data_IF_703736730750
#
_entry.id   IF_703736730750
#
_cell.length_a   1.000
_cell.length_b   1.000
_cell.length_c   1.000
_cell.angle_alpha   90.00
_cell.angle_beta   90.00
_cell.angle_gamma   90.00
#
_symmetry.space_group_name_H-M   'P 1'
#
loop_
_entity.id
_entity.type
_entity.pdbx_description
1 polymer ?
#
# COMPACT_ATOMS: atom_id res chain seq x y z
N UNK A 1 -8.75 -29.43 -19.06
CA UNK A 1 -7.25 -28.95 -18.94
C UNK A 1 -6.86 -28.26 -17.79
N UNK A 2 -8.00 -26.90 -17.78
CA UNK A 2 -7.88 -25.71 -16.86
C UNK A 2 -8.05 -26.42 -15.33
N UNK A 3 -8.81 -27.54 -15.42
CA UNK A 3 -8.89 -27.85 -13.49
C UNK A 3 -7.96 -28.46 -13.27
N UNK A 4 -7.29 -29.20 -14.83
CA UNK A 4 -5.74 -29.77 -13.86
C UNK A 4 -4.64 -29.27 -13.29
N UNK A 5 -4.84 -28.16 -13.97
CA UNK A 5 -3.61 -26.78 -13.66
C UNK A 5 -4.09 -26.58 -12.52
N UNK A 6 -5.71 -25.55 -12.19
CA UNK A 6 -6.06 -24.99 -10.61
C UNK A 6 -5.49 -26.51 -10.00
N UNK A 7 -5.94 -27.84 -10.03
CA UNK A 7 -5.68 -29.05 -8.87
C UNK A 7 -4.07 -29.04 -8.50
N UNK A 8 -2.56 -28.70 -9.42
CA UNK A 8 -1.56 -28.76 -9.20
C UNK A 8 -1.24 -27.28 -8.96
N UNK A 9 -1.52 -26.33 -8.96
CA UNK A 9 -0.80 -24.90 -8.48
C UNK A 9 -1.93 -24.98 -6.89
N UNK A 10 -3.11 -25.92 -6.82
CA UNK A 10 -3.25 -25.88 -5.27
C UNK A 10 -2.65 -26.91 -4.27
N UNK A 11 -1.90 -28.02 -5.36
CA UNK A 11 -1.19 -29.13 -4.37
C UNK A 11 -0.01 -27.85 -3.90
N UNK A 12 0.61 -27.28 -4.82
CA UNK A 12 1.90 -26.80 -5.06
C UNK A 12 1.56 -25.39 -3.32
N UNK A 13 0.45 -25.38 -3.68
CA UNK A 13 0.24 -24.01 -2.70
C UNK A 13 0.21 -24.76 -1.29
N UNK A 14 -0.64 -25.91 -1.22
CA UNK A 14 -0.67 -26.49 0.30
C UNK A 14 0.36 -27.30 0.59
N UNK A 15 1.59 -27.52 0.53
CA UNK A 15 3.05 -28.02 -0.20
C UNK A 15 3.56 -26.48 0.99
N UNK A 16 3.64 -25.45 0.10
CA UNK A 16 4.05 -24.31 0.50
C UNK A 16 3.99 -23.64 2.05
N UNK A 17 2.57 -23.74 2.14
CA UNK A 17 2.05 -23.25 3.42
C UNK A 17 2.65 -24.58 4.20
N UNK A 18 2.52 -25.58 3.82
CA UNK A 18 2.77 -26.70 4.97
C UNK A 18 3.91 -26.61 5.42
N UNK A 19 4.84 -26.39 4.34
CA UNK A 19 6.41 -26.06 4.63
C UNK A 19 7.05 -25.03 5.43
N UNK A 20 6.17 -23.74 5.42
CA UNK A 20 6.63 -22.70 6.40
C UNK A 20 5.99 -22.93 7.85
N UNK A 21 4.34 -23.57 8.22
CA UNK A 21 3.74 -23.91 9.38
C UNK A 21 4.96 -25.49 9.91
N UNK A 22 5.38 -25.79 9.30
CA UNK A 22 6.54 -26.62 9.56
C UNK A 22 8.07 -25.95 10.02
N UNK A 23 8.59 -24.53 9.57
CA UNK A 23 9.58 -24.16 9.49
C UNK A 23 9.20 -23.34 10.65
N UNK A 24 8.03 -22.90 11.44
CA UNK A 24 7.67 -22.44 12.41
C UNK A 24 8.47 -22.66 13.84
N UNK A 25 9.55 -22.26 14.05
CA UNK A 25 10.83 -22.53 15.27
C UNK A 25 9.19 -21.80 16.54
N UNK A 26 9.05 -22.65 17.50
CA UNK A 26 8.42 -22.30 18.05
C UNK A 26 9.56 -21.74 19.10
N UNK A 27 9.43 -20.27 19.65
CA UNK A 27 10.55 -19.94 20.67
C UNK A 27 9.62 -20.25 21.81
N UNK A 28 10.78 -21.29 22.68
CA UNK A 28 10.21 -21.73 23.87
C UNK A 28 9.99 -20.54 25.29
N UNK A 29 8.95 -20.92 25.86
CA UNK A 29 8.18 -19.49 26.57
C UNK A 29 9.77 -19.76 27.67
N UNK A 30 9.98 -17.90 27.47
CA UNK A 30 11.33 -17.58 28.50
C UNK A 30 13.02 -17.33 28.11
N UNK A 31 12.78 -17.89 26.38
CA UNK A 31 13.89 -17.47 26.04
C UNK A 31 14.16 -15.96 25.66
N UNK A 32 15.54 -15.44 25.63
CA UNK A 32 15.72 -14.25 25.52
C UNK A 32 15.70 -14.30 24.13
N UNK A 33 15.42 -13.60 22.93
CA UNK A 33 15.69 -13.21 21.65
C UNK A 33 15.45 -11.74 21.24
N UNK A 34 16.79 -11.65 20.17
CA UNK A 34 16.61 -10.85 19.90
C UNK A 34 16.01 -10.60 18.17
N UNK A 35 15.68 -9.89 17.66
CA UNK A 35 14.16 -9.99 16.71
C UNK A 35 14.23 -8.66 15.81
N UNK A 36 14.81 -8.78 14.45
CA UNK A 36 14.39 -7.93 13.56
C UNK A 36 13.64 -7.95 13.07
N UNK A 37 12.43 -6.84 13.41
CA UNK A 37 11.03 -6.79 13.08
C UNK A 37 10.84 -5.83 12.68
N UNK A 38 9.93 -5.70 11.29
CA UNK A 38 8.69 -4.36 10.99
C UNK A 38 7.66 -4.07 11.78
N UNK A 39 7.76 -3.12 12.42
CA UNK A 39 6.03 -2.97 13.24
C UNK A 39 5.45 -2.91 12.63
N UNK A 40 4.38 -3.81 12.96
CA UNK A 40 3.31 -4.18 12.11
C UNK A 40 1.91 -3.62 12.79
N UNK A 41 1.86 -2.95 13.73
CA UNK A 41 0.86 -2.32 14.23
C UNK A 41 1.06 -0.55 14.83
N UNK A 42 -0.05 0.27 14.90
CA UNK A 42 0.39 1.31 14.94
C UNK A 42 0.68 1.55 17.12
N UNK A 43 1.75 1.67 17.41
CA UNK A 43 2.04 1.44 18.68
C UNK A 43 0.85 1.93 20.02
N UNK A 44 0.39 1.01 20.98
CA UNK A 44 0.02 1.96 21.46
C UNK A 44 0.50 2.27 22.63
N UNK A 45 0.14 3.38 23.25
CA UNK A 45 0.83 4.12 24.37
C UNK A 45 -0.10 3.80 25.41
N UNK A 46 0.45 3.24 26.70
CA UNK A 46 0.11 2.61 27.82
C UNK A 46 0.90 3.33 28.99
N UNK A 47 0.89 4.35 29.24
CA UNK A 47 1.77 5.52 30.34
C UNK A 47 3.44 5.42 29.51
N UNK A 48 3.96 4.70 30.21
CA UNK A 48 5.57 4.21 29.83
C UNK A 48 5.65 3.11 29.39
N UNK A 49 4.87 2.31 28.99
CA UNK A 49 5.04 1.14 28.22
C UNK A 49 4.35 1.66 26.82
N UNK A 50 5.14 0.78 25.37
CA UNK A 50 4.02 0.58 24.33
C UNK A 50 3.82 -0.92 24.41
N UNK A 51 2.80 -0.92 23.65
CA UNK A 51 2.51 -2.60 23.19
C UNK A 51 2.10 -2.37 21.31
N UNK A 52 2.86 -2.95 20.45
CA UNK A 52 2.55 -2.67 19.19
C UNK A 52 2.92 -4.60 18.44
N UNK A 53 2.05 -4.86 17.35
CA UNK A 53 2.49 -6.41 16.68
C UNK A 53 3.99 -6.15 16.17
N UNK A 54 4.68 -6.84 15.89
CA UNK A 54 6.03 -7.38 15.86
C UNK A 54 6.35 -8.80 15.15
N UNK A 55 5.93 -8.86 13.60
CA UNK A 55 5.89 -10.51 13.18
C UNK A 55 4.71 -10.96 13.68
N UNK A 56 4.87 -12.38 14.44
CA UNK A 56 4.10 -13.65 15.40
C UNK A 56 4.03 -12.88 16.63
N UNK A 57 4.51 -11.98 17.29
CA UNK A 57 4.64 -11.71 18.28
C UNK A 57 4.02 -10.33 18.74
N UNK A 58 3.14 -9.92 19.55
CA UNK A 58 2.86 -8.67 20.25
C UNK A 58 3.56 -8.59 21.45
N UNK A 59 4.06 -7.14 21.09
CA UNK A 59 5.50 -6.32 22.16
C UNK A 59 4.88 -6.01 23.31
N UNK A 60 5.25 -6.17 24.02
CA UNK A 60 5.24 -4.81 25.15
C UNK A 60 6.88 -4.56 25.93
N UNK A 61 6.98 -3.30 25.74
CA UNK A 61 8.07 -2.47 25.53
C UNK A 61 7.82 -1.27 26.38
N UNK A 62 9.29 -0.90 26.57
CA UNK A 62 9.50 0.64 27.10
C UNK A 62 9.09 1.63 25.88
N UNK A 63 8.70 2.46 26.86
CA UNK A 63 7.92 3.88 25.00
C UNK A 63 9.39 4.29 24.40
N UNK A 64 8.76 3.94 23.26
CA UNK A 64 9.79 4.73 22.09
C UNK A 64 8.67 5.34 20.94
N UNK A 65 9.70 6.02 20.37
CA UNK A 65 9.20 7.28 19.41
C UNK A 65 8.94 6.34 18.15
N UNK A 66 8.16 5.19 17.86
CA UNK A 66 8.15 4.25 17.05
C UNK A 66 6.76 4.30 16.33
N UNK A 67 7.21 3.71 14.68
CA UNK A 67 5.65 4.32 14.07
C UNK A 67 5.15 2.64 13.04
N UNK A 68 3.96 2.65 12.88
CA UNK A 68 3.87 1.72 12.10
C UNK A 68 4.92 1.59 10.66
N UNK A 69 5.39 0.48 10.66
CA UNK A 69 6.11 0.28 9.07
C UNK A 69 7.91 0.28 9.51
N UNK A 70 8.37 0.80 10.67
CA UNK A 70 9.77 0.87 11.20
C UNK A 70 10.27 -0.14 11.16
N UNK A 71 11.44 -0.14 10.62
CA UNK A 71 12.37 -1.69 10.99
C UNK A 71 12.88 -1.52 12.27
N UNK A 72 12.49 -2.75 13.07
CA UNK A 72 13.32 -2.12 15.13
C UNK A 72 14.12 -3.41 15.43
N UNK A 73 14.44 -3.10 15.92
CA UNK A 73 15.65 -4.46 16.90
C UNK A 73 14.92 -4.46 17.92
N UNK A 74 14.22 -5.58 18.48
CA UNK A 74 13.60 -5.63 19.30
C UNK A 74 14.26 -6.42 20.26
N UNK A 75 14.92 -7.01 21.60
CA UNK A 75 15.55 -7.48 22.49
C UNK A 75 14.36 -7.81 23.61
N UNK A 76 14.27 -8.93 24.12
CA UNK A 76 13.22 -9.60 24.83
C UNK A 76 13.00 -10.74 25.21
N UNK A 77 12.24 -11.17 26.40
CA UNK A 77 11.99 -12.85 26.89
C UNK A 77 9.88 -13.20 26.16
N UNK A 78 10.64 -14.17 25.29
CA UNK A 78 9.29 -14.74 25.16
C UNK A 78 8.42 -14.86 26.27
N UNK A 79 6.95 -14.31 26.36
CA UNK A 79 6.25 -14.67 28.02
C UNK A 79 5.14 -15.43 27.38
N UNK A 80 5.12 -15.46 25.91
CA UNK A 80 3.69 -16.72 25.73
C UNK A 80 4.04 -16.69 24.12
N UNK A 81 3.80 -18.09 23.03
CA UNK A 81 3.90 -18.32 22.02
C UNK A 81 3.62 -17.43 20.79
N UNK A 82 2.72 -15.98 21.71
CA UNK A 82 2.28 -14.86 20.66
C UNK A 82 2.85 -13.33 21.36
N UNK A 83 3.52 -13.66 22.68
CA UNK A 83 3.53 -12.54 23.33
C UNK A 83 4.80 -12.01 24.16
N UNK A 84 5.72 -10.87 23.63
CA UNK A 84 7.01 -11.05 23.87
C UNK A 84 7.53 -9.93 24.58
N UNK A 85 7.98 -9.59 25.33
CA UNK A 85 8.47 -8.73 26.93
C UNK A 85 9.98 -8.13 26.74
N UNK A 86 9.67 -6.87 25.69
CA UNK A 86 11.03 -6.11 25.50
C UNK A 86 11.54 -5.25 26.20
N UNK A 87 12.67 -5.61 26.91
CA UNK A 87 14.04 -4.85 27.49
C UNK A 87 14.50 -3.86 26.29
N UNK A 88 14.61 -4.13 25.42
CA UNK A 88 15.50 -2.40 24.59
C UNK A 88 14.66 -2.92 23.06
N UNK A 89 14.42 -2.09 23.18
CA UNK A 89 13.68 -1.57 21.14
C UNK A 89 14.79 -0.48 20.27
N UNK A 90 15.56 -0.57 19.53
CA UNK A 90 15.84 -0.22 19.34
C UNK A 90 15.58 -0.09 17.43
N UNK A 91 15.36 1.32 16.80
CA UNK A 91 15.28 1.57 15.25
C UNK A 91 16.42 1.35 14.90
N UNK A 92 16.47 0.06 13.87
CA UNK A 92 17.04 -0.35 13.26
C UNK A 92 17.06 0.37 11.19
N UNK A 93 17.94 1.67 10.92
CA UNK A 93 17.88 1.78 9.96
C UNK A 93 18.69 0.64 9.18
N UNK A 94 19.32 0.63 9.73
CA UNK A 94 20.60 -0.44 8.82
C UNK A 94 19.98 -1.82 7.63
N UNK A 95 19.97 -1.09 6.57
CA UNK A 95 19.51 -2.62 5.42
C UNK A 95 20.55 -3.08 5.10
N UNK A 96 19.95 -3.59 4.45
CA UNK A 96 21.17 -4.87 3.55
C UNK A 96 21.40 -3.83 2.67
N UNK A 97 22.60 -3.39 1.95
CA UNK A 97 23.01 -2.77 1.07
C UNK A 97 23.07 -3.44 -0.51
N UNK A 98 21.79 -3.21 -1.07
CA UNK A 98 21.68 -3.80 -2.47
C UNK A 98 21.86 -2.67 -3.59
N UNK A 99 21.98 -3.00 -4.75
CA UNK A 99 22.26 -2.06 -5.96
C UNK A 99 21.02 -1.49 -5.61
N UNK A 100 19.75 -1.85 -5.52
CA UNK A 100 18.36 -1.00 -5.75
C UNK A 100 18.67 0.18 -4.51
N UNK A 101 18.87 -0.37 -3.47
CA UNK A 101 19.24 0.90 -2.61
C UNK A 101 20.47 2.19 -2.80
N UNK A 102 21.66 1.67 -3.52
CA UNK A 102 22.40 2.74 -3.99
C UNK A 102 21.81 3.38 -5.41
N UNK A 103 20.60 2.92 -6.01
CA UNK A 103 20.26 3.71 -7.35
C UNK A 103 18.91 4.92 -6.18
N UNK A 104 18.32 4.04 -5.57
CA UNK A 104 17.34 4.97 -4.77
C UNK A 104 18.32 5.80 -4.17
N UNK A 105 19.26 6.08 -3.53
CA UNK A 105 20.09 7.19 -2.95
C UNK A 105 20.51 8.29 -4.13
N UNK A 106 21.17 7.97 -4.93
CA UNK A 106 21.67 8.46 -5.96
C UNK A 106 20.56 9.08 -6.57
N UNK A 107 19.01 8.85 -7.02
CA UNK A 107 17.85 9.42 -7.21
C UNK A 107 17.45 10.41 -6.06
N UNK A 108 17.52 10.42 -4.73
CA UNK A 108 17.04 11.47 -3.36
C UNK A 108 18.43 12.60 -3.96
N UNK A 109 19.74 12.22 -4.72
CA UNK A 109 20.40 13.18 -4.66
C UNK A 109 20.08 14.06 -5.56
N UNK A 110 19.36 13.53 -6.71
CA UNK A 110 19.50 14.10 -8.12
C UNK A 110 18.15 15.44 -7.63
N UNK A 111 17.40 15.13 -6.71
CA UNK A 111 16.12 15.34 -6.27
C UNK A 111 16.41 16.93 -5.42
N UNK A 112 17.39 16.74 -4.50
CA UNK A 112 17.78 17.29 -3.49
C UNK A 112 18.67 18.41 -3.79
N UNK A 113 19.62 18.03 -5.07
CA UNK A 113 20.41 19.52 -5.93
C UNK A 113 18.93 20.19 -6.82
N UNK A 114 18.31 19.42 -7.27
CA UNK A 114 17.09 20.43 -8.21
C UNK A 114 15.95 21.14 -7.52
N UNK A 115 15.99 20.52 -6.37
CA UNK A 115 14.20 20.94 -5.73
C UNK A 115 14.90 21.56 -3.85
N UNK A 116 13.85 22.58 -3.62
CA UNK A 116 14.17 22.97 -2.24
C UNK A 116 13.88 21.49 -1.49
N UNK A 117 14.21 21.23 0.12
CA UNK A 117 14.60 20.20 0.71
C UNK A 117 13.34 19.84 0.87
N UNK A 118 12.17 20.37 1.11
CA UNK A 118 10.79 20.08 1.83
C UNK A 118 10.51 19.89 0.21
N UNK A 119 10.50 20.02 -1.17
CA UNK A 119 9.77 20.10 -2.26
C UNK A 119 10.62 18.56 -2.58
N UNK A 120 11.83 18.55 -2.52
CA UNK A 120 12.84 17.26 -2.91
C UNK A 120 12.13 16.08 -2.17
N UNK A 121 12.34 16.34 -1.02
CA UNK A 121 11.43 14.89 0.46
C UNK A 121 10.49 14.66 -0.44
N UNK A 122 9.27 15.32 -0.36
CA UNK A 122 7.74 15.11 -0.63
C UNK A 122 8.22 14.45 -2.25
N UNK A 123 8.79 14.79 -3.04
CA UNK A 123 8.82 14.33 -4.32
C UNK A 123 9.10 12.99 -4.42
N UNK A 124 10.85 13.04 -3.94
CA UNK A 124 11.23 11.46 -3.50
C UNK A 124 10.53 10.69 -2.72
N UNK A 125 9.87 11.49 -2.00
CA UNK A 125 8.83 10.29 -1.20
C UNK A 125 7.31 9.86 -2.45
N UNK A 126 6.90 10.86 -2.76
CA UNK A 126 5.70 10.18 -3.82
C UNK A 126 6.12 9.26 -4.82
N UNK A 127 7.76 9.37 -5.55
CA UNK A 127 8.32 8.73 -6.82
C UNK A 127 8.92 7.43 -6.35
N UNK A 128 9.59 7.10 -5.45
CA UNK A 128 10.54 6.34 -4.48
C UNK A 128 9.90 5.50 -3.29
N UNK A 129 8.80 6.34 -2.76
CA UNK A 129 8.90 5.61 -1.33
C UNK A 129 9.28 6.55 0.04
N UNK A 130 9.26 5.84 0.73
CA UNK A 130 8.96 6.69 2.13
C UNK A 130 11.21 7.26 1.56
N UNK A 131 11.28 8.19 1.96
CA UNK A 131 12.67 9.10 1.91
C UNK A 131 12.20 9.98 2.81
N UNK A 132 13.54 9.31 3.91
CA UNK A 132 14.12 10.72 5.04
C UNK A 132 13.08 11.93 5.29
N UNK A 133 11.87 11.67 5.35
CA UNK A 133 11.27 12.93 5.90
C UNK A 133 11.17 12.96 7.36
N UNK A 134 11.00 14.36 7.73
CA UNK A 134 11.13 15.01 8.81
C UNK A 134 9.97 14.43 9.77
N UNK A 135 10.29 13.83 10.53
CA UNK A 135 8.78 13.18 11.77
C UNK A 135 7.61 14.28 11.95
N UNK A 136 7.95 15.34 11.89
CA UNK A 136 7.19 16.14 12.18
C UNK A 136 6.32 16.44 10.78
N UNK A 137 6.86 16.37 9.20
CA UNK A 137 5.99 16.15 8.26
C UNK A 137 5.27 14.48 7.88
N UNK A 138 5.97 13.89 8.55
CA UNK A 138 5.55 12.39 8.47
C UNK A 138 3.87 12.55 9.43
N UNK A 139 4.37 13.39 10.80
CA UNK A 139 2.67 13.59 11.30
C UNK A 139 1.84 14.35 10.69
N UNK A 140 2.56 15.25 10.35
CA UNK A 140 1.33 15.88 9.12
C UNK A 140 0.65 15.59 8.33
N UNK A 141 1.00 14.99 7.45
CA UNK A 141 0.73 13.64 6.26
C UNK A 141 0.03 12.83 7.00
N UNK A 142 -0.07 13.01 8.09
CA UNK A 142 -1.13 11.15 8.80
C UNK A 142 -2.27 11.69 9.61
N UNK A 143 -2.10 12.88 9.87
CA UNK A 143 -3.12 14.22 10.23
C UNK A 143 -3.89 14.58 9.34
N UNK A 144 -3.44 14.56 8.16
CA UNK A 144 -4.79 14.81 7.54
C UNK A 144 -4.59 13.49 6.14
N UNK A 145 -4.57 12.11 6.52
CA UNK A 145 -4.63 11.59 5.78
C UNK A 145 -4.13 11.12 4.61
N UNK A 146 -3.37 11.33 4.23
CA UNK A 146 -2.12 11.48 3.35
C UNK A 146 -0.61 10.69 3.28
N UNK A 147 -0.49 10.65 4.04
CA UNK A 147 0.87 9.50 4.70
C UNK A 147 0.55 7.96 3.32
N UNK A 148 -0.70 7.41 3.11
CA UNK A 148 -0.67 6.33 2.21
C UNK A 148 -0.38 6.54 0.73
N UNK A 149 -0.25 8.15 0.16
CA UNK A 149 0.18 8.36 -0.95
C UNK A 149 1.62 8.66 -0.96
N UNK A 150 2.47 9.54 0.17
CA UNK A 150 3.72 9.57 0.04
C UNK A 150 4.60 8.19 0.75
N UNK A 151 3.89 7.48 1.12
CA UNK A 151 4.78 6.04 1.68
C UNK A 151 4.03 4.97 0.06
N UNK A 152 5.19 5.04 -1.06
CA UNK A 152 5.41 4.11 -1.69
C UNK A 152 4.02 3.48 -2.15
N UNK A 153 2.94 3.74 -2.84
CA UNK A 153 1.44 3.03 -3.02
C UNK A 153 1.32 2.49 -4.14
N UNK A 154 0.62 1.89 -3.98
CA UNK A 154 0.64 0.58 -5.49
C UNK A 154 -0.34 1.28 -6.35
N UNK A 155 -0.42 2.54 -6.00
CA UNK A 155 -1.42 3.70 -7.30
C UNK A 155 0.14 4.36 -7.87
N UNK A 156 1.13 4.57 -7.08
CA UNK A 156 2.67 5.16 -8.09
C UNK A 156 2.95 3.78 -8.65
N UNK A 157 2.97 2.76 -8.22
CA UNK A 157 4.04 1.98 -9.07
C UNK A 157 2.12 1.54 -10.63
N UNK A 158 1.23 1.50 -9.88
CA UNK A 158 0.37 1.87 -11.37
C UNK A 158 0.08 3.05 -12.48
N UNK A 159 0.77 4.29 -11.69
CA UNK A 159 0.77 5.21 -12.64
C UNK A 159 2.55 5.02 -13.42
N UNK A 160 3.75 4.90 -12.55
CA UNK A 160 4.85 4.90 -13.19
C UNK A 160 4.76 3.51 -14.50
N UNK A 161 4.51 2.24 -14.02
CA UNK A 161 3.84 1.72 -15.17
C UNK A 161 3.38 1.59 -16.46
N UNK A 162 2.10 2.35 -16.21
CA UNK A 162 1.54 3.49 -17.20
C UNK A 162 1.82 3.71 -17.96
N UNK A 163 2.86 5.04 -17.64
CA UNK A 163 4.04 6.06 -18.10
C UNK A 163 5.05 4.86 -19.22
N UNK A 164 5.46 4.33 -18.74
CA UNK A 164 6.10 3.00 -18.78
C UNK A 164 6.05 2.38 -20.45
N UNK A 165 4.80 1.69 -20.02
CA UNK A 165 3.95 1.31 -20.79
C UNK A 165 3.67 2.15 -22.12
N UNK A 166 3.32 3.51 -22.00
CA UNK A 166 3.12 4.53 -23.19
C UNK A 166 4.42 4.71 -23.46
N UNK A 167 5.36 5.30 -23.00
CA UNK A 167 7.09 5.53 -23.82
C UNK A 167 7.52 4.26 -24.82
N UNK A 168 7.29 3.19 -24.23
CA UNK A 168 7.56 1.87 -24.91
C UNK A 168 6.71 1.51 -26.02
N UNK A 169 5.32 1.88 -25.70
CA UNK A 169 4.27 1.85 -27.06
C UNK A 169 4.94 3.07 -28.24
N UNK A 170 5.33 3.91 -28.15
CA UNK A 170 5.89 4.95 -29.29
C UNK A 170 6.81 4.35 -29.98
N UNK A 171 7.77 3.27 -29.39
CA UNK A 171 8.19 2.59 -29.91
C UNK A 171 8.30 1.37 -30.92
N UNK A 172 8.65 1.27 -32.38
CA UNK A 172 8.01 0.83 -33.14
C UNK A 172 9.14 -1.27 -33.21
N UNK A 173 8.45 -1.68 -31.48
CA UNK A 173 8.99 -3.16 -30.96
C UNK A 173 8.26 -3.63 -31.36
N UNK A 174 8.07 -5.22 -31.13
CA UNK A 174 7.34 -6.36 -31.48
C UNK A 174 6.72 -6.44 -29.81
N UNK A 175 5.09 -6.83 -29.89
CA UNK A 175 4.69 -6.76 -28.86
C UNK A 175 5.09 -7.39 -26.96
N UNK A 176 6.40 -8.19 -27.37
CA UNK A 176 6.99 -9.69 -26.89
C UNK A 176 7.75 -8.42 -26.14
N UNK A 177 8.51 -7.69 -26.69
CA UNK A 177 9.60 -6.56 -26.46
C UNK A 177 9.36 -6.16 -25.51
N UNK A 178 7.84 -5.44 -25.80
CA UNK A 178 7.42 -4.00 -24.84
C UNK A 178 7.28 -4.63 -23.26
N UNK A 179 6.82 -5.76 -23.62
CA UNK A 179 6.40 -6.28 -22.50
C UNK A 179 7.79 -6.69 -21.39
N UNK A 180 8.34 -7.46 -21.91
CA UNK A 180 9.70 -7.98 -21.51
C UNK A 180 9.87 -6.84 -20.83
N UNK A 181 9.96 -5.75 -21.60
CA UNK A 181 11.41 -4.29 -21.19
C UNK A 181 9.94 -3.60 -19.88
N UNK A 182 8.43 -3.65 -20.47
CA UNK A 182 7.75 -3.06 -19.05
C UNK A 182 7.43 -3.70 -18.11
N UNK A 183 7.81 -4.99 -17.88
CA UNK A 183 7.57 -6.38 -16.30
C UNK A 183 9.53 -5.76 -16.64
N UNK A 184 10.15 -5.94 -16.70
CA UNK A 184 11.44 -5.87 -16.16
C UNK A 184 11.43 -3.82 -15.14
N UNK A 185 11.60 -2.95 -16.37
CA UNK A 185 11.16 -2.19 -15.35
C UNK A 185 9.88 -1.53 -14.18
N UNK A 186 8.95 -2.61 -14.19
CA UNK A 186 8.44 -2.66 -12.69
C UNK A 186 9.29 -3.18 -11.42
N UNK A 187 9.64 -4.04 -12.38
CA UNK A 187 10.66 -5.24 -11.25
C UNK A 187 11.58 -4.43 -10.73
N UNK A 188 12.24 -3.39 -11.53
CA UNK A 188 13.52 -2.30 -10.82
C UNK A 188 13.15 -1.37 -10.55
N UNK A 189 11.75 -0.90 -10.04
CA UNK A 189 10.77 0.26 -9.48
C UNK A 189 10.52 -0.49 -8.28
N UNK A 190 10.04 -1.32 -8.34
CA UNK A 190 10.07 -2.70 -6.76
C UNK A 190 11.35 -2.60 -6.49
N UNK A 191 12.39 -2.62 -6.99
CA UNK A 191 13.28 -2.96 -6.19
C UNK A 191 13.70 -1.78 -5.51
N UNK A 192 13.72 -0.55 -6.22
CA UNK A 192 14.11 0.46 -5.37
C UNK A 192 13.25 1.39 -4.29
N UNK A 193 12.07 0.91 -4.33
CA UNK A 193 11.28 1.04 -3.21
C UNK A 193 11.39 -0.16 -1.74
N UNK A 194 12.39 -0.86 -2.10
CA UNK A 194 12.33 -1.71 -1.13
C UNK A 194 11.96 -2.92 -1.13
N UNK A 195 11.05 -3.46 -2.18
CA UNK A 195 10.29 -4.47 -1.84
C UNK A 195 8.90 -4.24 -1.10
N UNK A 196 8.13 -3.04 -0.86
CA UNK A 196 7.08 -3.00 0.09
C UNK A 196 6.25 -3.58 -0.34
N UNK A 197 5.44 -4.77 0.64
CA UNK A 197 4.63 -5.10 0.61
C UNK A 197 3.38 -4.86 -0.29
N UNK A 198 3.07 -3.37 -0.41
CA UNK A 198 2.11 -2.93 -0.98
C UNK A 198 2.32 -2.73 -2.77
N UNK A 199 3.36 -2.30 -2.93
CA UNK A 199 4.67 -2.35 -4.39
C UNK A 199 4.28 -3.70 -4.47
N UNK A 200 4.76 -4.67 -4.31
CA UNK A 200 5.16 -6.19 -4.62
C UNK A 200 3.68 -6.79 -5.75
N UNK A 201 2.54 -6.27 -4.37
CA UNK A 201 1.36 -6.54 -5.19
C UNK A 201 0.41 -6.20 -6.12
N UNK A 202 1.18 -4.72 -6.45
CA UNK A 202 0.66 -3.74 -7.59
C UNK A 202 1.76 -4.50 -8.81
N UNK A 203 2.96 -5.26 -8.35
CA UNK A 203 4.18 -5.02 -9.55
C UNK A 203 3.27 -6.60 -10.50
N UNK A 204 3.01 -7.35 -9.16
CA UNK A 204 2.11 -8.50 -9.83
C UNK A 204 1.16 -8.52 -10.69
N UNK A 205 0.10 -7.73 -10.33
CA UNK A 205 -0.75 -7.38 -10.46
C UNK A 205 -0.59 -6.86 -12.31
N UNK A 206 0.29 -6.04 -12.42
CA UNK A 206 0.31 -5.13 -13.55
C UNK A 206 1.32 -6.05 -14.04
N UNK A 207 1.98 -6.52 -14.06
CA UNK A 207 2.74 -7.82 -14.92
C UNK A 207 1.81 -8.53 -15.48
N UNK A 208 1.34 -9.23 -14.97
CA UNK A 208 -0.37 -10.34 -15.44
C UNK A 208 -1.10 -9.66 -16.16
N UNK A 209 -1.62 -8.10 -15.99
CA UNK A 209 -2.86 -7.30 -16.91
C UNK A 209 -1.32 -7.20 -18.08
N UNK A 210 -0.23 -6.82 -18.08
CA UNK A 210 0.49 -6.63 -19.07
C UNK A 210 0.79 -8.26 -20.13
N UNK A 211 1.10 -9.31 -19.20
CA UNK A 211 0.86 -10.83 -20.19
C UNK A 211 -0.20 -10.65 -20.77
N UNK A 212 -1.61 -10.35 -19.94
CA UNK A 212 -2.54 -10.94 -20.49
C UNK A 212 -3.19 -10.18 -21.97
N UNK A 213 -2.53 -9.02 -21.72
CA UNK A 213 -2.72 -7.74 -23.07
C UNK A 213 -1.99 -8.32 -23.97
N UNK A 214 -0.81 -9.28 -24.11
CA UNK A 214 -0.16 -9.51 -25.17
C UNK A 214 -0.81 -11.28 -25.61
N UNK A 215 -1.03 -11.51 -25.00
CA UNK A 215 -1.80 -12.82 -25.04
C UNK A 215 -3.09 -12.67 -25.99
N UNK A 216 -3.72 -11.30 -26.03
CA UNK A 216 -4.81 -10.89 -26.46
C UNK A 216 -6.26 -11.53 -25.97
N UNK A 217 -5.78 -11.42 -24.42
CA UNK A 217 -6.91 -11.93 -23.46
C UNK A 217 -7.50 -10.81 -22.72
N UNK A 218 -8.59 -10.45 -22.24
CA UNK A 218 -9.21 -9.90 -21.41
C UNK A 218 -8.11 -10.11 -19.94
N UNK A 219 -7.88 -9.39 -19.51
CA UNK A 219 -7.44 -9.27 -17.86
C UNK A 219 -8.61 -8.90 -17.16
N UNK A 220 -8.95 -9.66 -16.23
CA UNK A 220 -10.23 -9.26 -15.40
C UNK A 220 -9.31 -8.83 -13.75
N UNK A 221 -9.64 -7.77 -13.28
CA UNK A 221 -8.74 -7.35 -11.96
C UNK A 221 -8.89 -7.95 -10.66
N UNK A 222 -9.41 -9.24 -10.76
CA UNK A 222 -10.08 -10.23 -9.97
C UNK A 222 -9.26 -11.17 -9.99
N UNK A 223 -8.84 -11.92 -11.50
CA UNK A 223 -7.69 -12.65 -11.62
C UNK A 223 -6.24 -12.11 -11.85
N UNK A 224 -6.20 -10.97 -11.55
CA UNK A 224 -4.91 -10.31 -11.40
C UNK A 224 -4.76 -10.15 -10.15
N UNK A 225 -5.70 -10.29 -9.09
CA UNK A 225 -5.33 -10.49 -7.60
C UNK A 225 -5.83 -11.56 -7.00
N UNK A 226 -6.05 -12.93 -7.88
CA UNK A 226 -6.14 -13.84 -7.52
C UNK A 226 -4.50 -14.31 -7.31
N UNK A 227 -4.20 -13.92 -8.75
CA UNK A 227 -2.78 -14.76 -9.26
C UNK A 227 -1.64 -13.57 -8.32
N UNK A 228 -1.94 -12.23 -7.88
CA UNK A 228 -1.14 -11.87 -6.42
C UNK A 228 -0.86 -12.59 -5.33
N UNK A 229 -2.11 -12.73 -4.79
CA UNK A 229 -2.22 -13.66 -3.57
C UNK A 229 -1.60 -14.99 -3.93
N UNK A 230 -1.79 -15.65 -4.66
CA UNK A 230 -1.04 -16.92 -4.94
C UNK A 230 0.42 -16.96 -4.92
N UNK A 231 1.13 -15.64 -5.83
CA UNK A 231 2.19 -15.65 -6.03
C UNK A 231 2.97 -14.70 -4.34
N UNK A 232 2.43 -13.74 -3.84
CA UNK A 232 2.73 -13.55 -2.82
C UNK A 232 2.64 -14.76 -1.65
N UNK A 233 1.67 -15.52 -1.89
CA UNK A 233 1.63 -16.66 -0.72
C UNK A 233 2.62 -17.67 -1.13
N UNK A 234 3.17 -17.59 -2.35
CA UNK A 234 3.83 -18.22 -2.52
C UNK A 234 5.51 -18.03 -2.34
N UNK A 235 5.90 -16.81 -1.75
CA UNK A 235 7.15 -16.41 -2.16
C UNK A 235 7.45 -15.82 -0.13
N UNK A 236 6.55 -15.59 0.57
CA UNK A 236 6.23 -15.32 1.82
C UNK A 236 4.50 -15.19 2.35
N UNK A 237 3.98 -16.25 2.79
CA UNK A 237 2.73 -16.80 3.44
C UNK A 237 2.48 -15.38 4.34
N UNK A 238 2.90 -14.78 5.29
CA UNK A 238 2.94 -13.79 6.47
C UNK A 238 2.58 -12.47 5.79
N UNK A 239 2.93 -12.59 4.44
CA UNK A 239 2.37 -11.24 3.71
C UNK A 239 0.48 -11.09 3.37
N UNK A 240 0.46 -12.44 3.49
CA UNK A 240 -1.47 -12.31 3.18
C UNK A 240 -2.08 -11.51 4.39
N UNK A 241 -1.53 -11.72 5.95
CA UNK A 241 -1.47 -10.78 7.00
C UNK A 241 -1.68 -9.53 7.07
N UNK A 242 -0.62 -8.98 6.17
CA UNK A 242 -0.16 -7.44 6.39
C UNK A 242 -1.29 -6.76 5.60
N UNK A 243 -1.43 -5.60 6.37
CA UNK A 243 -2.17 -4.63 6.24
C UNK A 243 -2.80 -4.08 4.79
N UNK A 244 -1.71 -4.33 3.82
CA UNK A 244 -1.49 -3.84 2.69
C UNK A 244 -2.28 -4.46 1.76
N UNK A 245 -2.30 -6.29 2.24
CA UNK A 245 -2.79 -7.10 1.31
C UNK A 245 -4.17 -6.77 1.84
N UNK A 246 -4.92 -7.05 2.90
CA UNK A 246 -6.37 -6.98 3.49
C UNK A 246 -7.11 -5.63 2.79
N UNK A 247 -5.86 -4.46 2.99
CA UNK A 247 -6.64 -3.50 2.38
C UNK A 247 -7.09 -3.78 0.93
N UNK A 248 -6.00 -3.94 -0.14
CA UNK A 248 -6.35 -4.56 -1.67
C UNK A 248 -7.76 -5.29 -2.21
N UNK A 249 -7.82 -6.30 -1.09
CA UNK A 249 -8.46 -7.19 -0.81
C UNK A 249 -10.27 -6.54 -0.42
N UNK A 250 -10.20 -6.03 0.63
CA UNK A 250 -11.21 -5.42 0.97
C UNK A 250 -11.80 -3.85 0.04
N UNK A 251 -10.87 -3.12 -0.74
CA UNK A 251 -10.89 -2.36 -1.77
C UNK A 251 -11.35 -2.98 -2.97
N UNK A 252 -10.90 -3.94 -3.28
CA UNK A 252 -11.67 -4.52 -4.31
C UNK A 252 -12.96 -5.37 -4.54
N UNK A 253 -13.12 -5.75 -3.02
CA UNK A 253 -14.38 -6.52 -3.00
C UNK A 253 -15.60 -5.55 -3.34
N UNK A 254 -15.47 -4.39 -2.68
CA UNK A 254 -15.72 -2.84 -3.61
C UNK A 254 -16.95 -3.07 -4.71
N UNK A 255 -15.24 -3.57 -5.28
CA UNK A 255 -16.39 -3.41 -7.00
C UNK A 255 -17.21 -4.45 -7.65
N UNK A 256 -17.24 -5.54 -6.67
CA UNK A 256 -18.30 -6.50 -7.18
C UNK A 256 -19.48 -6.06 -6.57
N UNK A 257 -19.78 -4.98 -5.38
CA UNK A 257 -20.69 -5.07 -5.30
C UNK A 257 -21.60 -3.32 -5.96
N UNK A 258 -20.34 -2.45 -5.95
CA UNK A 258 -20.66 -1.21 -6.99
C UNK A 258 -21.27 -1.47 -8.66
N UNK A 259 -20.26 -3.10 -8.97
CA UNK A 259 -21.15 -3.03 -10.44
C UNK A 259 -22.27 -3.37 -10.34
N UNK A 260 -23.06 -4.67 -9.19
CA UNK A 260 -24.58 -4.75 -9.05
C UNK A 260 -25.56 -3.41 -8.26
N UNK A 261 -24.38 -2.06 -7.95
CA UNK A 261 -25.45 -1.30 -7.29
C UNK A 261 -25.94 0.14 -9.05
N UNK A 262 -24.57 0.35 -9.38
CA UNK A 262 -24.76 1.30 -10.70
C UNK A 262 -25.57 -0.11 -11.56
N UNK A 263 -25.67 -0.88 -11.96
CA UNK A 263 -26.49 -1.77 -12.67
C UNK A 263 -27.96 -1.29 -12.38
N UNK A 264 -27.98 -0.64 -11.28
CA UNK A 264 -29.40 -0.59 -10.67
C UNK A 264 -29.82 0.91 -10.13
N UNK A 265 -29.13 1.66 -10.83
CA UNK A 265 -29.27 3.04 -10.33
C UNK A 265 -29.63 3.79 -11.99
N UNK A 266 -30.66 4.49 -11.75
CA UNK A 266 -30.86 5.59 -12.94
C UNK A 266 -29.96 6.18 -13.86
N UNK A 267 -29.93 5.89 -15.34
CA UNK A 267 -28.85 6.43 -15.68
C UNK A 267 -28.11 7.94 -16.03
N UNK A 268 -28.94 8.77 -15.00
CA UNK A 268 -28.63 9.86 -15.29
C UNK A 268 -27.48 10.27 -14.11
N UNK A 269 -26.82 9.47 -13.54
CA UNK A 269 -25.68 9.77 -12.95
C UNK A 269 -24.58 10.81 -13.74
N UNK A 270 -24.53 11.24 -13.08
CA UNK A 270 -22.75 12.68 -13.32
C UNK A 270 -21.86 11.76 -13.31
N UNK A 271 -20.70 12.30 -13.88
CA UNK A 271 -19.37 12.01 -13.75
C UNK A 271 -19.11 11.95 -12.20
N UNK A 272 -19.13 13.39 -11.37
CA UNK A 272 -19.27 13.32 -9.57
C UNK A 272 -19.61 12.49 -8.93
N UNK A 273 -21.15 11.90 -9.52
CA UNK A 273 -21.65 10.96 -8.60
C UNK A 273 -20.94 9.59 -8.17
N UNK A 274 -21.21 9.33 -9.64
CA UNK A 274 -20.00 7.98 -9.59
C UNK A 274 -18.55 8.13 -8.90
N UNK A 275 -18.24 8.92 -8.94
CA UNK A 275 -16.39 9.46 -8.48
C UNK A 275 -16.61 9.61 -6.67
N UNK A 276 -17.85 9.91 -6.56
CA UNK A 276 -18.02 9.86 -5.14
C UNK A 276 -18.45 8.72 -4.38
N UNK A 277 -19.51 8.45 -4.94
CA UNK A 277 -19.70 6.55 -5.05
C UNK A 277 -18.64 5.69 -4.97
N UNK A 278 -17.52 5.77 -5.37
CA UNK A 278 -16.54 4.63 -5.77
C UNK A 278 -15.50 5.58 -4.39
N UNK A 279 -15.19 6.63 -3.99
CA UNK A 279 -14.51 7.06 -2.86
C UNK A 279 -15.23 6.73 -1.82
N UNK A 280 -16.35 6.56 -1.35
CA UNK A 280 -17.23 6.32 -0.70
C UNK A 280 -17.15 4.81 0.00
N UNK A 281 -17.49 4.25 -1.03
CA UNK A 281 -17.88 2.62 -0.69
C UNK A 281 -16.37 2.06 -0.70
N UNK A 282 -14.96 2.87 -1.05
CA UNK A 282 -13.83 2.71 -0.90
C UNK A 282 -13.42 2.57 0.57
N UNK A 283 -13.86 3.76 1.43
CA UNK A 283 -13.81 4.21 2.96
C UNK A 283 -14.17 2.72 3.37
N UNK A 284 -15.61 2.86 3.29
CA UNK A 284 -17.03 2.00 4.00
C UNK A 284 -16.25 0.68 4.06
N UNK A 285 -15.90 -0.13 2.70
CA UNK A 285 -14.81 -1.54 2.61
C UNK A 285 -13.58 -1.70 3.17
N UNK A 286 -13.10 -0.68 3.93
CA UNK A 286 -11.54 -0.80 3.95
C UNK A 286 -11.78 0.22 6.06
N UNK A 287 -12.03 0.58 5.83
CA UNK A 287 -12.21 1.05 7.29
C UNK A 287 -12.08 0.50 8.58
N UNK A 288 -12.78 -0.77 8.78
CA UNK A 288 -12.02 -1.58 9.99
C UNK A 288 -10.73 -2.18 9.74
N UNK A 289 -10.47 -2.30 8.32
CA UNK A 289 -8.93 -3.07 8.51
C UNK A 289 -7.68 -1.52 8.96
N UNK A 290 -8.35 -0.33 8.63
CA UNK A 290 -7.55 0.82 8.84
C UNK A 290 -7.92 1.23 9.90
N UNK A 291 -8.97 0.87 11.00
CA UNK A 291 -9.20 1.04 12.23
C UNK A 291 -8.20 0.29 12.96
N UNK A 292 -7.99 -1.30 12.96
CA UNK A 292 -7.54 -2.39 13.42
C UNK A 292 -5.72 -2.21 13.42
N UNK A 293 -4.94 -1.72 12.57
CA UNK A 293 -3.49 -1.48 11.99
C UNK A 293 -3.45 -0.29 12.16
N UNK A 294 -3.98 1.08 11.99
CA UNK A 294 -3.59 2.01 11.92
C UNK A 294 -4.26 2.87 13.60
N UNK A 295 -5.21 2.84 13.89
CA UNK A 295 -5.72 3.24 15.34
C UNK A 295 -6.36 4.35 14.72
N UNK A 296 -6.44 5.43 13.61
CA UNK A 296 -6.61 6.49 13.30
C UNK A 296 -7.63 6.92 12.27
N UNK A 297 -8.26 7.40 11.85
CA UNK A 297 -9.30 7.86 10.82
C UNK A 297 -9.16 8.83 10.93
N UNK A 298 -9.17 10.22 9.56
CA UNK A 298 -9.01 11.23 9.63
C UNK A 298 -10.28 11.78 8.96
N UNK A 299 -11.70 12.00 8.80
CA UNK A 299 -12.36 12.53 8.09
C UNK A 299 -11.67 13.74 6.94
N UNK A 300 -10.93 14.28 7.62
CA UNK A 300 -9.95 15.64 6.89
C UNK A 300 -9.48 14.99 5.51
N UNK A 301 -9.11 13.50 5.84
CA UNK A 301 -8.29 12.58 4.18
C UNK A 301 -9.52 12.59 3.32
N UNK A 302 -10.69 12.95 3.31
CA UNK A 302 -11.54 12.85 2.45
C UNK A 302 -11.23 13.87 1.23
N UNK A 303 -11.14 15.09 2.48
CA UNK A 303 -11.02 16.43 1.63
C UNK A 303 -9.73 16.49 1.20
N UNK A 304 -8.57 16.26 1.50
CA UNK A 304 -7.18 16.59 1.76
C UNK A 304 -7.07 15.62 0.29
N UNK A 305 -7.56 14.53 0.09
CA UNK A 305 -7.33 13.29 -1.03
C UNK A 305 -7.54 13.75 -2.17
N UNK A 306 -9.23 14.94 -2.30
CA UNK A 306 -9.86 15.26 -3.11
C UNK A 306 -9.18 16.56 -3.71
N UNK A 307 -8.43 17.29 -3.19
CA UNK A 307 -7.66 18.64 -3.00
C UNK A 307 -5.97 17.91 -3.98
N UNK A 308 -5.96 16.72 -3.23
CA UNK A 308 -4.39 16.47 -3.37
C UNK A 308 -4.40 15.64 -4.91
N UNK A 309 -5.63 15.02 -4.88
CA UNK A 309 -5.04 13.64 -5.84
C UNK A 309 -4.84 13.75 -7.27
N UNK A 310 -5.19 15.11 -7.77
CA UNK A 310 -5.28 15.30 -8.95
C UNK A 310 -3.59 15.65 -9.38
N UNK A 311 -3.01 16.22 -8.27
CA UNK A 311 -1.40 16.61 -8.35
C UNK A 311 -0.05 15.19 -8.78
N UNK A 312 -1.17 14.11 -8.45
CA UNK A 312 -0.24 12.68 -8.07
C UNK A 312 0.35 12.36 -9.19
N UNK A 313 -0.81 12.13 -10.66
CA UNK A 313 -0.60 11.50 -11.30
C UNK A 313 0.62 12.58 -12.15
N UNK A 314 0.68 14.02 -12.46
CA UNK A 314 1.34 14.87 -13.05
C UNK A 314 3.33 14.65 -12.24
N UNK A 315 2.91 15.13 -10.79
CA UNK A 315 3.91 14.76 -10.00
C UNK A 315 4.65 13.23 -10.12
N UNK A 316 3.94 12.25 -10.38
CA UNK A 316 4.22 10.63 -11.00
C UNK A 316 5.92 10.80 -11.84
N UNK A 317 4.96 11.71 -13.23
CA UNK A 317 5.14 11.56 -14.58
C UNK A 317 6.83 12.35 -14.18
N UNK A 318 6.42 13.62 -14.10
CA UNK A 318 7.51 14.68 -13.86
C UNK A 318 8.60 14.04 -12.81
N UNK A 319 8.18 14.01 -11.48
CA UNK A 319 9.26 13.35 -10.86
C UNK A 319 10.25 11.92 -11.15
N UNK A 320 9.16 11.23 -12.37
CA UNK A 320 10.30 9.91 -12.89
C UNK A 320 11.18 10.76 -13.82
N UNK A 321 10.91 11.77 -14.69
CA UNK A 321 11.52 12.55 -16.02
C UNK A 321 12.36 13.12 -14.91
N UNK A 322 12.44 13.83 -13.95
CA UNK A 322 13.63 14.54 -13.19
C UNK A 322 14.43 13.52 -12.79
N UNK A 323 13.89 12.30 -12.05
CA UNK A 323 15.10 11.09 -11.67
C UNK A 323 16.16 11.05 -12.93
N UNK A 324 15.36 10.45 -14.34
CA UNK A 324 16.00 10.04 -15.08
C UNK A 324 16.97 10.65 -15.85
N UNK A 325 16.39 12.18 -15.99
CA UNK A 325 17.17 13.10 -16.91
C UNK A 325 18.28 13.67 -15.87
N UNK A 326 18.38 13.66 -14.60
CA UNK A 326 19.01 13.72 -13.64
C UNK A 326 20.49 13.38 -13.20
N UNK A 327 20.29 11.99 -13.76
CA UNK A 327 21.58 10.75 -13.70
C UNK A 327 22.64 10.89 -15.12
N UNK A 328 21.71 11.82 -16.42
CA UNK A 328 22.32 11.81 -17.17
C UNK A 328 23.01 14.17 -17.31
N UNK A 329 22.24 14.49 -16.32
CA UNK A 329 22.35 16.20 -16.73
C UNK A 329 21.45 16.47 -15.72
N UNK A 330 21.99 17.86 -14.99
CA UNK A 330 21.23 18.55 -13.78
C UNK A 330 20.64 18.95 -14.47
N UNK A 331 21.00 20.03 -15.33
CA UNK A 331 20.20 20.72 -16.35
C UNK A 331 18.80 20.08 -17.03
N UNK A 332 19.11 19.02 -17.79
CA UNK A 332 17.78 18.86 -17.89
C UNK A 332 16.57 17.99 -16.84
N UNK A 333 17.59 18.04 -15.91
CA UNK A 333 16.43 17.69 -14.63
C UNK A 333 15.38 18.54 -14.07
N UNK A 334 16.27 19.93 -14.10
CA UNK A 334 15.92 21.84 -13.80
C UNK A 334 14.93 22.38 -14.86
N UNK A 335 14.61 21.71 -16.11
CA UNK A 335 13.74 21.85 -16.88
C UNK A 335 12.47 21.05 -16.68
N UNK A 336 12.32 19.77 -15.92
CA UNK A 336 11.69 19.01 -15.80
C UNK A 336 10.93 19.57 -14.48
N UNK A 337 11.69 20.23 -13.23
CA UNK A 337 11.74 20.12 -12.29
C UNK A 337 10.54 21.50 -12.12
N UNK A 338 10.72 22.52 -12.46
CA UNK A 338 10.36 23.66 -13.07
C UNK A 338 8.60 23.68 -13.07
N UNK A 339 7.68 22.62 -14.13
CA UNK A 339 7.04 22.39 -13.62
C UNK A 339 6.33 21.76 -12.47
N UNK A 340 6.99 20.83 -12.09
CA UNK A 340 6.59 20.28 -10.83
C UNK A 340 6.64 20.89 -9.53
N UNK A 341 7.82 21.89 -9.28
CA UNK A 341 7.51 22.97 -8.11
C UNK A 341 5.82 23.83 -8.23
N UNK A 342 5.51 24.15 -8.60
CA UNK A 342 3.72 24.79 -8.22
C UNK A 342 3.14 23.78 -7.77
N UNK A 343 2.88 22.35 -8.29
CA UNK A 343 2.26 21.35 -7.58
C UNK A 343 2.58 21.17 -6.45
N UNK A 344 4.60 20.97 -5.78
CA UNK A 344 4.80 20.16 -5.33
C UNK A 344 4.65 21.77 -3.97
N UNK A 345 4.22 23.01 -4.61
CA UNK A 345 3.80 24.11 -3.15
C UNK A 345 2.86 24.09 -2.98
N UNK A 346 1.40 24.16 -3.92
CA UNK A 346 0.18 23.27 -3.87
C UNK A 346 -0.25 21.95 -2.69
N UNK A 347 0.80 20.95 -3.12
CA UNK A 347 0.75 19.79 -1.94
C UNK A 347 0.81 20.33 -0.76
N UNK A 348 2.08 21.33 -0.62
CA UNK A 348 2.60 21.51 0.76
C UNK A 348 1.72 22.49 1.22
N UNK A 349 1.05 23.05 0.78
CA UNK A 349 0.20 24.05 1.24
C UNK A 349 -0.89 23.58 1.71
N UNK A 350 -1.33 22.82 1.20
CA UNK A 350 -3.29 21.79 1.39
C UNK A 350 -2.60 21.09 2.61
N UNK A 351 -1.50 20.50 2.90
CA UNK A 351 -0.78 19.69 4.43
C UNK A 351 -0.95 20.40 5.10
N UNK A 352 -0.24 21.52 5.14
CA UNK A 352 -0.06 22.89 6.26
C UNK A 352 -1.49 23.39 6.11
N UNK A 353 -2.33 23.82 5.36
CA UNK A 353 -3.30 24.38 6.18
C UNK A 353 -4.40 23.60 6.65
N UNK A 354 -4.06 22.18 6.38
CA UNK A 354 -5.39 21.59 7.31
C UNK A 354 -4.69 20.27 7.97
N UNK A 355 -3.41 20.13 8.40
CA UNK A 355 -2.68 19.67 9.32
C UNK A 355 -3.17 20.48 10.92
N UNK A 356 -2.98 19.80 12.25
CA UNK A 356 -3.57 20.54 13.04
C UNK A 356 -4.66 20.49 13.75
N UNK A 357 -5.37 20.35 12.77
CA UNK A 357 -6.74 20.67 13.02
C UNK A 357 -7.54 19.61 13.66
N UNK A 358 -6.94 18.83 15.07
CA UNK A 358 -7.84 17.51 16.10
C UNK A 358 -9.02 17.03 15.73
N UNK A 359 -9.86 18.25 15.52
CA UNK A 359 -11.13 18.02 15.41
C UNK A 359 -12.02 17.10 14.75
N UNK A 360 -11.00 16.35 13.44
CA UNK A 360 -11.34 15.31 12.32
C UNK A 360 -10.57 14.07 12.53
N UNK A 361 -9.72 14.21 13.67
CA UNK A 361 -9.06 12.68 13.69
C UNK A 361 -9.86 12.13 14.93
N UNK A 362 -10.39 10.77 14.25
CA UNK A 362 -11.00 9.85 14.72
C UNK A 362 -9.89 8.65 15.70
N UNK A 363 -9.47 8.87 16.82
CA UNK A 363 -8.87 7.60 17.44
C UNK A 363 -9.52 6.80 18.12
N UNK A 364 -9.46 5.94 17.09
CA UNK A 364 -10.71 4.45 17.52
C UNK A 364 -9.34 3.49 17.07
N UNK A 365 -8.61 2.69 18.08
CA UNK A 365 -8.06 1.61 17.79
C UNK A 365 -8.92 0.05 18.44
N UNK A 366 -8.67 -0.25 17.50
CA UNK A 366 -9.38 -1.87 17.55
C UNK A 366 -8.78 -3.02 18.16
N UNK A 367 -8.38 -3.41 18.90
CA UNK A 367 -7.43 -4.62 19.19
C UNK A 367 -7.84 -5.74 19.15
N UNK A 368 -8.87 -6.14 18.80
CA UNK A 368 -9.29 -7.39 18.49
C UNK A 368 -9.42 -7.74 16.62
N UNK A 369 -9.38 -8.97 15.81
CA UNK A 369 -9.89 -9.11 15.11
C UNK A 369 -11.44 -9.58 14.86
N UNK A 370 -11.81 -9.82 16.02
CA UNK A 370 -13.84 -9.92 16.31
C UNK A 370 -13.87 -8.68 15.29
N UNK A 371 -14.02 -7.69 15.67
CA UNK A 371 -14.52 -6.29 15.47
C UNK A 371 -14.10 -6.19 13.75
N UNK A 372 -13.37 -5.98 12.72
CA UNK A 372 -13.44 -6.64 11.80
C UNK A 372 -14.02 -7.71 10.87
N UNK A 373 -14.11 -9.16 11.28
CA UNK A 373 -14.66 -9.84 10.94
C UNK A 373 -16.06 -9.77 10.88
N UNK A 374 -16.75 -9.10 12.21
CA UNK A 374 -18.20 -9.12 12.38
C UNK A 374 -18.41 -8.13 12.28
N UNK A 375 -17.85 -6.97 11.45
CA UNK A 375 -18.04 -5.99 10.30
C UNK A 375 -18.54 -6.51 9.34
N UNK A 376 -17.08 -7.25 8.29
CA UNK A 376 -18.18 -7.74 7.28
C UNK A 376 -18.62 -8.83 7.49
N UNK A 377 -18.80 -9.47 7.99
CA UNK A 377 -20.20 -10.07 8.42
C UNK A 377 -22.03 -9.97 8.01
N UNK A 378 -21.63 -8.58 9.36
CA UNK A 378 -22.77 -7.68 9.19
C UNK A 378 -23.00 -7.24 7.70
N UNK A 379 -21.76 -6.35 6.41
CA UNK A 379 -21.96 -6.04 5.72
C UNK A 379 -22.22 -6.75 4.77
N UNK A 380 -21.88 -8.32 4.67
CA UNK A 380 -22.19 -9.32 4.15
C UNK A 380 -23.71 -9.75 4.52
N UNK A 381 -23.87 -9.80 5.51
CA UNK A 381 -25.78 -9.91 5.61
C UNK A 381 -26.61 -9.06 4.98
N UNK A 382 -26.50 -7.82 5.12
CA UNK A 382 -26.81 -6.45 4.63
C UNK A 382 -26.94 -6.40 3.07
N UNK A 383 -25.27 -6.90 2.65
CA UNK A 383 -25.52 -6.80 1.01
C UNK A 383 -26.53 -7.95 0.93
N UNK A 384 -26.13 -9.72 1.27
CA UNK A 384 -27.40 -10.78 0.87
C UNK A 384 -28.97 -9.88 1.25
N UNK A 385 -29.03 -9.27 2.25
CA UNK A 385 -30.79 -9.07 2.40
C UNK A 385 -31.20 -8.18 1.69
N UNK A 386 -30.26 -7.00 1.29
CA UNK A 386 -30.98 -6.43 -0.24
C UNK A 386 -30.77 -6.79 -1.43
N UNK A 387 -29.93 -7.73 -1.62
CA UNK A 387 -30.11 -8.42 -2.55
C UNK A 387 -31.62 -9.52 -3.20
N UNK A 388 -31.72 -9.73 -1.75
CA UNK A 388 -32.73 -10.50 -1.66
C UNK A 388 -33.80 -9.83 -1.83
N UNK A 389 -34.15 -8.92 -1.31
CA UNK A 389 -35.48 -8.32 -0.95
C UNK A 389 -35.98 -7.38 -2.41
N UNK A 390 -34.82 -7.42 -3.10
CA UNK A 390 -35.32 -6.78 -4.38
C UNK A 390 -35.43 -7.58 -5.31
N UNK A 391 -34.94 -8.89 -5.29
CA UNK A 391 -35.37 -10.54 -6.14
C UNK A 391 -37.24 -10.29 -6.13
N UNK A 392 -37.53 -10.14 -5.10
CA UNK A 392 -38.89 -10.32 -4.88
C UNK A 392 -39.73 -9.14 -5.10
N UNK A 393 -39.42 -8.22 -5.74
CA UNK A 393 -39.98 -6.86 -6.04
C UNK A 393 -40.09 -7.04 -8.13
N UNK A 394 -39.45 -8.15 -8.26
CA UNK A 394 -39.39 -8.17 -9.54
C UNK A 394 -40.12 -9.32 -10.34
N UNK A 395 -41.04 -10.01 -8.91
CA UNK A 395 -41.67 -11.01 -8.91
C UNK A 395 -43.66 -10.03 -8.46
N UNK A 396 -43.84 -9.15 -8.78
CA UNK A 396 -45.16 -9.03 -8.50
C UNK A 396 -45.91 -8.78 -9.73
N UNK A 397 -47.15 -9.41 -9.99
CA UNK A 397 -47.54 -9.31 -11.58
C UNK A 397 -47.75 -7.56 -11.68
#
# INVERSE_FOLDING_TARGET
>A
MAVKVYAILLVLLLARLGSEFLSWQFVPVGAKVRLLATVGTEPIKNGKNISFRAENFWVLGPAAEIHFGDKVTVSGVVVSPANLLADKIELNQAHEVGWGELAHDRLVKVYRNVLTGRQADLLAGIVLGRVGLDRKFQTQLADVGLSHIVAASGMNLTLFSGFIVWLVSVVKWRRIYKAILSIAMIVLYTSLTGFEPSIVRAAVMISFVVLATILGRQSSVVMALLAAAYVMLWARPTLLTSASCLLSFSAMSRQIFLSKFEAQMPKRFNFLEANFWQSFLAILFTLPIVLWFFGKFSLVSLLSNLLVLWTIEPLMILGGLVGLSGLVSSHLAQFFALPAMPLLDYFLWVVNSLSGKDYFLFRWQVDSWTFPMGYYLALGGFIWWWSWGRKNDKIKP
#
